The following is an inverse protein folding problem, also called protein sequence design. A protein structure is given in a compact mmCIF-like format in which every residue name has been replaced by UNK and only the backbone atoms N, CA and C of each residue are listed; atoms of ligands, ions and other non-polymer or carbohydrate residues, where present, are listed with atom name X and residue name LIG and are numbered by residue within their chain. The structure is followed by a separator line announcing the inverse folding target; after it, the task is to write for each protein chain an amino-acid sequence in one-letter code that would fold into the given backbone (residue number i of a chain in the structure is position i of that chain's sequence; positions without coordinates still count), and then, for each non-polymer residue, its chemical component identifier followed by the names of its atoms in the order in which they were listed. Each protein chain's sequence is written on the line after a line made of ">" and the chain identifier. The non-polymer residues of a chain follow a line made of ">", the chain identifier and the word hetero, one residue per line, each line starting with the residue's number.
data_IF_228602063840
#
_entry.id   IF_228602063840
#
_cell.length_a   1.000
_cell.length_b   1.000
_cell.length_c   1.000
_cell.angle_alpha   90.00
_cell.angle_beta   90.00
_cell.angle_gamma   90.00
#
_symmetry.space_group_name_H-M   'P 1'
#
loop_
_entity.id
_entity.type
_entity.pdbx_description
1 polymer ?
#
# COMPACT_ATOMS: atom_id res chain seq x y z
N UNK A 1 14.38 -6.94 7.73
CA UNK A 1 13.51 -5.36 7.07
C UNK A 1 13.04 -4.82 7.79
N UNK A 2 12.54 -3.61 8.35
CA UNK A 2 11.61 -2.67 8.66
C UNK A 2 10.85 -2.18 7.62
N UNK A 3 9.78 -2.68 7.30
CA UNK A 3 8.50 -2.22 6.14
C UNK A 3 7.68 -1.39 7.09
N UNK A 4 6.98 -0.82 6.00
CA UNK A 4 5.85 0.23 6.29
C UNK A 4 4.86 -0.90 7.50
N UNK A 5 4.13 -1.83 7.90
CA UNK A 5 3.82 -2.56 8.08
C UNK A 5 4.43 -3.05 9.81
N UNK A 6 5.65 -2.78 10.00
CA UNK A 6 6.00 -3.03 10.92
C UNK A 6 6.30 -1.56 12.27
N UNK A 7 6.31 -0.37 11.50
CA UNK A 7 6.19 0.54 12.12
C UNK A 7 5.12 1.33 12.34
N UNK A 8 4.19 1.20 11.52
CA UNK A 8 2.43 1.39 11.63
C UNK A 8 1.38 0.16 12.45
N UNK A 9 1.85 -0.81 13.10
CA UNK A 9 1.51 -1.66 13.47
C UNK A 9 0.34 -1.18 14.59
N UNK A 10 0.62 -0.52 15.36
CA UNK A 10 -0.59 0.23 16.17
C UNK A 10 -1.78 0.52 15.74
N UNK A 11 -1.75 1.30 14.54
CA UNK A 11 -2.66 1.21 13.30
C UNK A 11 -3.04 0.16 12.63
N UNK A 12 -2.26 -0.39 12.27
CA UNK A 12 -3.13 -1.97 11.58
C UNK A 12 -3.85 -2.48 12.65
N UNK A 13 -3.23 -2.80 13.97
CA UNK A 13 -3.88 -3.54 14.70
C UNK A 13 -4.90 -3.01 15.63
N UNK A 14 -5.35 -1.38 15.31
CA UNK A 14 -6.24 -0.70 15.49
C UNK A 14 -6.17 -0.13 17.20
N UNK A 15 -4.79 -0.62 17.77
CA UNK A 15 -4.51 -0.34 19.47
C UNK A 15 -4.00 1.60 19.50
N UNK A 16 -3.92 1.80 18.17
CA UNK A 16 -3.08 3.23 18.30
C UNK A 16 -4.44 4.45 18.54
N UNK A 17 -5.42 3.86 17.84
CA UNK A 17 -6.70 4.32 18.28
C UNK A 17 -7.65 4.59 19.94
N UNK A 18 -6.77 3.55 20.60
CA UNK A 18 -7.48 3.29 21.82
C UNK A 18 -7.22 4.12 22.61
N UNK A 19 -8.01 5.15 23.37
CA UNK A 19 -7.49 5.95 24.44
C UNK A 19 -6.67 4.91 25.63
N UNK A 20 -5.44 5.21 25.95
CA UNK A 20 -4.69 4.40 27.11
C UNK A 20 -4.43 3.32 26.64
N UNK A 21 -4.21 2.86 25.36
CA UNK A 21 -3.55 1.96 25.66
C UNK A 21 -2.38 2.16 24.49
N UNK A 22 -2.25 2.88 23.83
CA UNK A 22 -0.91 3.87 22.87
C UNK A 22 -0.63 4.93 23.20
N UNK A 23 0.69 5.58 23.29
CA UNK A 23 1.40 6.58 23.48
C UNK A 23 2.25 6.53 22.38
N UNK A 24 2.14 7.79 21.40
CA UNK A 24 3.31 7.74 20.36
C UNK A 24 4.46 8.44 21.23
N UNK A 25 5.89 7.61 21.64
CA UNK A 25 6.79 8.28 22.08
C UNK A 25 7.72 8.80 21.31
N UNK A 26 8.45 8.70 21.58
CA UNK A 26 10.17 9.95 21.01
C UNK A 26 10.25 8.71 19.62
N UNK A 27 10.69 7.27 20.06
CA UNK A 27 11.22 6.32 19.10
C UNK A 27 9.85 5.82 18.17
N UNK A 28 8.47 6.44 18.15
CA UNK A 28 7.74 6.04 17.50
C UNK A 28 7.79 7.08 16.50
N UNK A 29 7.43 8.36 16.99
CA UNK A 29 7.31 9.31 15.85
C UNK A 29 8.68 9.65 15.20
N UNK A 30 10.05 9.45 15.41
CA UNK A 30 10.82 9.13 14.73
C UNK A 30 10.97 8.17 13.55
N UNK A 31 10.25 7.24 14.01
CA UNK A 31 9.74 6.05 13.13
C UNK A 31 9.00 6.59 12.18
N UNK A 32 7.64 6.68 12.44
CA UNK A 32 7.21 7.13 11.45
C UNK A 32 7.77 8.27 10.56
N UNK A 33 8.44 9.12 10.95
CA UNK A 33 8.83 10.27 9.93
C UNK A 33 10.35 9.76 8.93
N UNK A 34 11.15 8.54 9.70
CA UNK A 34 12.03 7.66 8.77
C UNK A 34 11.05 6.80 7.90
N UNK A 35 9.94 6.42 8.28
CA UNK A 35 9.03 5.69 7.38
C UNK A 35 8.75 6.66 6.34
N UNK A 36 8.12 8.09 6.37
CA UNK A 36 8.09 8.98 5.37
C UNK A 36 8.73 9.23 4.53
N UNK A 37 9.75 9.69 5.23
CA UNK A 37 11.39 10.10 4.22
C UNK A 37 11.94 9.35 3.45
N UNK A 38 11.57 7.85 3.66
CA UNK A 38 12.21 6.88 2.74
C UNK A 38 11.15 6.03 2.17
N UNK A 39 10.18 6.02 2.65
CA UNK A 39 9.07 4.95 1.89
C UNK A 39 8.21 5.84 0.60
N UNK A 40 8.33 7.54 0.92
CA UNK A 40 6.82 8.32 -0.01
C UNK A 40 8.07 8.20 -1.12
N UNK A 41 6.64 7.68 -2.09
CA UNK A 41 7.27 7.80 -3.55
C UNK A 41 7.03 8.92 -4.14
N UNK A 42 8.11 9.72 -4.92
CA UNK A 42 7.90 10.80 -5.05
C UNK A 42 7.22 11.13 -6.65
N UNK A 43 7.09 9.91 -7.38
CA UNK A 43 6.11 10.32 -9.03
C UNK A 43 4.56 9.84 -8.63
N UNK A 44 4.55 9.23 -7.89
CA UNK A 44 2.61 8.94 -7.54
C UNK A 44 2.59 9.03 -5.79
N UNK A 45 3.45 10.14 -4.72
CA UNK A 45 2.94 10.65 -3.77
C UNK A 45 2.00 9.45 -2.79
N UNK A 46 2.96 8.85 -2.10
CA UNK A 46 2.33 7.98 -1.04
C UNK A 46 3.43 6.77 -0.37
N UNK A 47 2.93 6.17 0.03
CA UNK A 47 3.90 4.91 0.87
C UNK A 47 4.32 3.98 -0.01
N UNK A 48 5.24 3.21 0.03
CA UNK A 48 5.58 1.96 -0.74
C UNK A 48 5.64 1.17 0.53
N UNK A 49 5.31 -0.18 0.37
CA UNK A 49 5.82 -1.48 1.64
C UNK A 49 7.16 -1.34 1.97
N UNK A 50 8.33 -1.67 1.35
CA UNK A 50 9.50 -1.00 1.53
C UNK A 50 10.21 -0.55 0.85
N UNK A 51 11.36 -0.50 0.91
CA UNK A 51 12.47 0.76 0.08
C UNK A 51 12.54 -0.15 -1.86
N UNK A 52 12.39 1.29 -2.80
CA UNK A 52 12.09 0.24 -3.50
C UNK A 52 13.26 -0.11 -4.34
N UNK A 53 14.73 0.57 -3.88
CA UNK A 53 15.69 -0.10 -4.79
C UNK A 53 16.35 -0.73 -3.79
N UNK A 54 16.05 -1.68 -2.84
CA UNK A 54 16.75 -3.03 -2.27
C UNK A 54 17.09 -3.79 -3.67
N UNK A 55 18.48 -3.90 -3.98
CA UNK A 55 19.35 -4.11 -5.14
C UNK A 55 18.97 -6.23 -4.72
N UNK A 56 18.34 -6.48 -3.37
CA UNK A 56 17.65 -8.12 -2.95
C UNK A 56 17.12 -8.52 -4.25
N UNK A 57 17.20 -9.20 -5.04
CA UNK A 57 16.49 -10.07 -5.70
C UNK A 57 15.13 -10.69 -5.39
N UNK A 58 15.02 -11.32 -4.34
CA UNK A 58 14.62 -11.97 -3.61
C UNK A 58 13.13 -10.95 -3.32
N UNK A 59 13.38 -9.52 -3.34
CA UNK A 59 12.40 -8.54 -3.07
C UNK A 59 11.24 -9.07 -4.12
N UNK A 60 9.66 -9.25 -3.88
CA UNK A 60 9.04 -9.29 -4.87
C UNK A 60 8.25 -8.04 -5.20
N UNK A 61 8.64 -7.79 -6.66
CA UNK A 61 7.99 -6.49 -7.43
C UNK A 61 6.93 -6.48 -8.47
N UNK A 62 5.74 -7.57 -7.73
CA UNK A 62 4.97 -7.86 -9.03
C UNK A 62 4.08 -6.68 -9.58
N UNK A 63 4.12 -6.91 -10.92
CA UNK A 63 4.04 -5.71 -12.04
C UNK A 63 4.25 -4.40 -11.75
N UNK A 64 5.67 -4.24 -11.42
CA UNK A 64 6.54 -2.99 -10.78
C UNK A 64 6.26 -2.33 -9.36
N UNK A 65 6.97 -1.70 -8.95
CA UNK A 65 6.88 -1.83 -7.24
C UNK A 65 5.87 -0.18 -7.54
N UNK A 66 5.35 -0.13 -6.49
CA UNK A 66 5.18 1.12 -6.19
C UNK A 66 4.45 1.50 -5.24
N UNK A 67 3.60 2.50 -4.59
CA UNK A 67 3.17 2.89 -3.16
C UNK A 67 1.53 2.52 -2.95
N UNK A 68 1.46 1.65 -1.75
CA UNK A 68 0.03 1.32 -1.28
C UNK A 68 -0.88 1.67 -0.86
N UNK A 69 -2.22 1.88 -1.11
CA UNK A 69 -3.11 3.10 -0.23
C UNK A 69 -3.34 2.34 1.12
N UNK A 70 -3.49 1.14 1.68
CA UNK A 70 -3.79 1.09 3.09
C UNK A 70 -2.40 1.83 3.86
N UNK A 71 -1.48 1.22 3.72
CA UNK A 71 -0.45 1.97 4.17
C UNK A 71 0.00 4.04 4.25
N UNK A 72 -0.81 4.02 3.14
CA UNK A 72 -0.96 5.86 2.72
C UNK A 72 -1.83 6.16 3.86
N UNK A 73 -3.32 5.69 3.89
CA UNK A 73 -4.37 5.54 4.93
C UNK A 73 -3.80 5.45 6.25
N UNK A 74 -3.19 4.55 6.51
CA UNK A 74 -2.43 4.38 8.27
C UNK A 74 -1.52 5.44 8.55
N UNK A 75 -0.55 6.05 7.43
CA UNK A 75 0.04 7.31 7.71
C UNK A 75 -0.80 8.62 8.05
N UNK A 76 -1.81 8.57 7.07
CA UNK A 76 -3.22 9.90 7.86
C UNK A 76 -3.63 9.59 8.84
N UNK A 77 -3.95 8.37 9.51
CA UNK A 77 -4.22 7.84 11.05
C UNK A 77 -3.43 8.26 11.90
N UNK A 78 -1.99 8.07 11.87
CA UNK A 78 -1.08 8.59 12.23
C UNK A 78 -0.71 10.19 12.31
N UNK A 79 -1.21 11.12 11.01
CA UNK A 79 -1.42 12.41 11.58
C UNK A 79 -2.53 13.10 12.51
N UNK A 80 -3.97 12.06 12.10
CA UNK A 80 -5.05 12.81 12.91
C UNK A 80 -4.64 12.49 14.31
N UNK A 81 -3.50 11.41 14.69
CA UNK A 81 -3.85 10.54 15.93
C UNK A 81 -2.75 11.76 16.54
N UNK A 82 -2.15 12.22 15.83
CA UNK A 82 -0.60 13.29 16.02
C UNK A 82 -1.28 14.88 15.87
N UNK A 83 -2.44 15.16 16.02
CA UNK A 83 -2.82 16.59 16.10
C UNK A 83 -2.24 17.22 14.54
N UNK A 84 -2.03 16.56 13.58
CA UNK A 84 -1.61 17.46 12.49
C UNK A 84 -2.53 16.98 11.42
N UNK A 85 -3.72 17.73 11.84
CA UNK A 85 -4.89 17.67 10.58
C UNK A 85 -4.72 17.86 9.20
N UNK A 86 -3.80 18.71 9.41
CA UNK A 86 -3.46 19.78 7.70
C UNK A 86 -2.71 18.46 7.03
N UNK A 87 -1.61 17.29 7.73
CA UNK A 87 -0.96 16.92 6.91
C UNK A 87 -1.59 15.92 6.70
N UNK A 88 -2.67 15.03 7.71
CA UNK A 88 -3.83 14.00 7.20
C UNK A 88 -4.40 14.69 6.38
N UNK A 89 -5.02 15.50 6.09
CA UNK A 89 -6.14 16.24 4.80
C UNK A 89 -5.53 15.82 3.55
N UNK A 90 -4.25 16.44 3.61
CA UNK A 90 -2.99 16.13 2.38
C UNK A 90 -2.56 14.86 2.06
N UNK A 91 -2.90 13.79 2.75
CA UNK A 91 -2.68 12.39 2.10
C UNK A 91 -3.84 12.11 1.66
N UNK A 92 -4.89 12.50 2.42
CA UNK A 92 -6.41 11.76 1.99
C UNK A 92 -6.79 12.22 0.86
N UNK A 93 -6.70 13.88 0.29
CA UNK A 93 -6.76 13.94 -0.90
C UNK A 93 -5.88 13.59 -1.93
N UNK A 94 -5.09 12.93 -1.82
CA UNK A 94 -3.92 12.61 -2.30
C UNK A 94 -4.49 10.94 -2.69
N UNK A 95 -5.18 9.92 -1.68
CA UNK A 95 -5.91 9.14 -1.68
C UNK A 95 -6.91 9.03 -3.13
N UNK A 96 -7.63 10.28 -2.52
CA UNK A 96 -9.18 10.38 -3.18
C UNK A 96 -8.65 10.72 -5.04
N UNK A 97 -7.70 10.96 -5.46
CA UNK A 97 -7.17 11.43 -6.88
C UNK A 97 -6.92 10.34 -7.35
N UNK A 98 -6.45 9.31 -6.76
CA UNK A 98 -6.47 8.25 -7.56
C UNK A 98 -8.09 7.19 -7.39
N UNK A 99 -8.52 7.51 -7.10
CA UNK A 99 -9.97 6.86 -6.82
C UNK A 99 -10.59 6.72 -8.12
N UNK A 100 -11.05 5.47 -8.63
CA UNK A 100 -11.78 5.27 -9.39
C UNK A 100 -13.74 4.69 -9.33
N UNK A 101 -14.54 5.80 -9.52
CA UNK A 101 -15.65 5.17 -9.24
C UNK A 101 -15.79 5.30 -7.72
N UNK A 102 -15.25 5.95 -6.58
CA UNK A 102 -15.24 5.62 -5.23
C UNK A 102 -14.31 4.53 -5.12
N UNK A 103 -13.55 3.85 -5.49
CA UNK A 103 -13.41 2.12 -5.42
C UNK A 103 -11.93 3.09 -5.14
N UNK A 104 -11.43 2.11 -4.07
CA UNK A 104 -9.92 2.25 -4.12
C UNK A 104 -9.06 0.85 -4.42
N UNK A 105 -7.76 0.90 -4.74
CA UNK A 105 -6.85 0.05 -5.17
C UNK A 105 -6.18 -0.83 -4.04
N UNK A 106 -5.48 -2.03 -4.30
CA UNK A 106 -4.07 -2.28 -3.61
C UNK A 106 -3.03 -0.87 -3.71
N UNK A 107 -2.71 -0.92 -4.81
CA UNK A 107 -1.15 0.09 -4.91
C UNK A 107 -1.48 0.28 -6.55
N UNK A 108 -0.19 0.80 -6.76
CA UNK A 108 -0.43 2.08 -8.27
C UNK A 108 1.40 1.67 -9.07
N UNK A 109 1.64 1.67 -10.03
CA UNK A 109 2.94 1.62 -10.90
C UNK A 109 2.89 2.69 -11.54
N UNK A 110 4.04 2.96 -12.19
CA UNK A 110 3.77 3.79 -12.98
C UNK A 110 4.25 2.28 -14.55
N UNK A 111 4.06 3.11 -15.85
CA UNK A 111 3.67 2.12 -17.12
C UNK A 111 5.62 1.99 -17.15
N UNK A 112 6.48 2.80 -16.76
CA UNK A 112 7.74 2.53 -17.07
C UNK A 112 8.20 1.09 -15.85
N UNK A 113 8.01 1.64 -14.51
CA UNK A 113 8.00 0.58 -13.68
C UNK A 113 7.87 -0.92 -13.92
N UNK A 114 6.33 -0.62 -14.74
CA UNK A 114 5.72 -2.11 -15.41
C UNK A 114 6.50 -2.38 -16.09
N UNK A 115 7.26 -1.98 -17.52
CA UNK A 115 8.05 -2.58 -18.29
C UNK A 115 9.52 -2.59 -17.76
N UNK A 116 10.25 -2.23 -17.13
CA UNK A 116 11.45 -2.10 -16.05
C UNK A 116 10.92 -4.15 -15.31
N UNK A 117 9.68 -4.07 -14.35
CA UNK A 117 9.38 -5.41 -14.36
C UNK A 117 9.18 -6.43 -15.08
N UNK A 118 8.57 -6.13 -16.16
CA UNK A 118 8.26 -7.23 -17.46
C UNK A 118 9.71 -8.22 -17.92
N UNK A 119 10.70 -6.77 -17.76
CA UNK A 119 12.05 -6.91 -18.53
C UNK A 119 13.46 -7.64 -17.64
N UNK A 120 13.45 -7.71 -16.38
CA UNK A 120 13.66 -8.27 -15.22
C UNK A 120 12.98 -8.97 -14.64
N UNK A 121 12.03 -9.63 -14.61
CA UNK A 121 11.03 -10.70 -13.47
C UNK A 121 10.51 -11.87 -14.40
N UNK A 122 9.85 -10.90 -15.25
CA UNK A 122 8.84 -12.20 -15.90
C UNK A 122 9.37 -12.69 -16.40
N UNK A 123 9.84 -12.04 -18.04
CA UNK A 123 10.71 -12.26 -19.47
C UNK A 123 11.59 -13.62 -18.71
N UNK A 124 12.56 -12.91 -17.89
CA UNK A 124 13.62 -14.19 -17.49
C UNK A 124 13.68 -14.99 -16.49
N UNK A 125 11.83 -15.15 -16.25
CA UNK A 125 10.91 -16.22 -15.42
C UNK A 125 11.67 -16.03 -13.88
N UNK A 126 12.09 -15.19 -13.58
CA UNK A 126 12.26 -14.78 -12.06
C UNK A 126 11.12 -14.55 -11.47
N UNK A 127 10.47 -14.08 -11.41
CA UNK A 127 8.61 -13.79 -10.70
C UNK A 127 8.26 -14.74 -11.06
N UNK A 128 8.22 -15.94 -11.67
CA UNK A 128 7.86 -17.33 -11.70
C UNK A 128 8.55 -18.04 -10.62
N UNK A 129 10.28 -18.10 -10.54
CA UNK A 129 10.65 -18.74 -9.13
C UNK A 129 10.66 -18.23 -7.87
N UNK A 130 10.29 -17.37 -7.97
CA UNK A 130 9.89 -16.57 -6.60
C UNK A 130 8.29 -17.17 -6.22
N UNK A 131 7.67 -16.86 -7.00
CA UNK A 131 5.87 -17.24 -6.58
C UNK A 131 5.76 -19.04 -6.53
N UNK A 132 6.34 -19.57 -7.11
CA UNK A 132 6.30 -20.93 -7.35
C UNK A 132 7.68 -21.61 -6.22
N UNK A 133 8.47 -21.05 -5.74
CA UNK A 133 9.39 -21.39 -4.55
C UNK A 133 9.01 -22.37 -3.97
N UNK A 134 9.94 -23.95 -4.21
CA UNK A 134 9.40 -24.72 -2.92
C UNK A 134 9.17 -24.68 -1.56
N UNK A 135 9.70 -23.72 -0.58
CA UNK A 135 9.78 -23.40 0.03
C UNK A 135 8.67 -22.84 1.34
N UNK A 136 7.75 -22.21 -0.01
CA UNK A 136 7.00 -21.03 0.15
C UNK A 136 5.42 -21.92 0.12
N UNK A 137 5.39 -22.81 -1.16
CA UNK A 137 4.77 -23.40 -1.90
C UNK A 137 3.53 -24.50 -0.47
N UNK A 138 2.35 -23.99 -0.90
CA UNK A 138 1.14 -25.22 -0.16
C UNK A 138 1.96 -26.76 -0.37
N UNK A 139 1.85 -27.52 0.66
CA UNK A 139 1.78 -28.77 -0.07
C UNK A 139 0.81 -29.66 -0.38
N UNK A 140 0.89 -30.71 -1.26
CA UNK A 140 -0.10 -31.24 -1.96
C UNK A 140 -0.48 -30.38 -3.33
N UNK A 141 0.00 -29.18 -3.59
CA UNK A 141 -0.65 -28.33 -5.26
C UNK A 141 0.43 -29.31 -6.31
N UNK A 142 -0.50 -29.77 -6.54
CA UNK A 142 -0.57 -30.40 -8.11
C UNK A 142 0.01 -29.32 -9.80
N UNK A 143 0.87 -29.32 -10.11
CA UNK A 143 1.73 -29.17 -11.02
C UNK A 143 0.85 -28.31 -12.31
N UNK A 144 -0.74 -29.15 -12.47
CA UNK A 144 -1.60 -28.36 -13.15
C UNK A 144 -2.25 -27.40 -13.11
N UNK A 145 -1.86 -27.34 -11.93
CA UNK A 145 -3.05 -25.81 -10.58
C UNK A 145 -1.70 -24.80 -10.82
N UNK A 146 -0.34 -25.18 -10.90
CA UNK A 146 0.57 -24.17 -10.73
C UNK A 146 0.73 -23.56 -12.68
N UNK A 147 0.54 -24.46 -13.33
CA UNK A 147 0.25 -24.11 -15.19
C UNK A 147 -1.14 -23.39 -15.20
N UNK A 148 -1.60 -23.47 -14.62
CA UNK A 148 -2.87 -22.77 -14.83
C UNK A 148 -2.78 -21.12 -14.03
N UNK A 149 -2.69 -21.00 -13.08
CA UNK A 149 -1.97 -19.64 -12.18
C UNK A 149 -0.76 -18.73 -13.15
N UNK A 150 0.16 -19.53 -13.66
CA UNK A 150 0.90 -19.11 -14.61
C UNK A 150 -0.01 -18.70 -15.61
N UNK A 151 -0.42 -19.42 -16.24
CA UNK A 151 -1.60 -18.30 -17.33
C UNK A 151 -2.63 -17.38 -17.25
N UNK A 152 -2.72 -17.39 -15.74
CA UNK A 152 -3.60 -16.40 -15.11
C UNK A 152 -2.55 -14.89 -15.22
N UNK A 153 -1.11 -14.90 -14.68
CA UNK A 153 -0.22 -14.35 -14.27
C UNK A 153 -0.36 -13.54 -15.51
N UNK A 154 -0.24 -14.60 -16.33
CA UNK A 154 0.58 -13.91 -17.88
C UNK A 154 -0.53 -13.57 -19.05
N UNK A 155 -1.75 -13.40 -18.52
CA UNK A 155 -2.92 -13.33 -19.05
C UNK A 155 -3.29 -11.67 -18.30
N UNK A 156 -3.38 -11.37 -17.13
CA UNK A 156 -3.26 -10.35 -16.20
C UNK A 156 -1.92 -9.41 -17.08
N UNK A 157 -0.73 -10.33 -16.82
CA UNK A 157 -0.02 -8.92 -17.41
C UNK A 157 0.06 -8.13 -19.34
N UNK A 158 -0.44 -9.22 -20.20
CA UNK A 158 -0.82 -8.64 -21.20
C UNK A 158 -1.99 -7.96 -21.55
N UNK A 159 -2.77 -8.08 -20.31
CA UNK A 159 -3.71 -7.17 -20.25
C UNK A 159 -3.35 -5.79 -19.95
N UNK A 160 -2.18 -5.56 -19.07
CA UNK A 160 -1.72 -4.27 -18.58
C UNK A 160 -0.71 -3.74 -19.36
N UNK A 161 -0.27 -4.42 -20.46
CA UNK A 161 0.61 -4.39 -21.95
C UNK A 161 -0.94 -3.32 -22.55
N UNK A 162 -1.88 -4.00 -22.83
CA UNK A 162 -2.91 -3.27 -24.07
C UNK A 162 -3.25 -2.36 -23.48
N UNK A 163 -3.25 -2.16 -21.99
CA UNK A 163 -3.84 -0.65 -21.25
C UNK A 163 -3.14 0.05 -21.85
N UNK A 164 -1.54 0.21 -21.45
CA UNK A 164 -0.55 0.83 -21.90
C UNK A 164 -0.38 1.21 -23.33
N UNK A 165 -0.80 0.42 -23.82
CA UNK A 165 -0.41 0.99 -25.73
C UNK A 165 -1.87 1.73 -26.44
N UNK A 166 -3.09 1.20 -25.52
CA UNK A 166 -3.75 2.32 -25.41
C UNK A 166 -3.56 3.26 -25.38
N UNK A 167 -2.89 3.84 -24.78
CA UNK A 167 -2.98 5.20 -24.01
C UNK A 167 -3.25 5.07 -22.42
N UNK A 168 -3.03 4.64 -21.65
CA UNK A 168 -3.49 4.15 -20.03
C UNK A 168 -2.75 5.46 -19.62
N UNK A 169 -3.15 6.24 -18.64
CA UNK A 169 -2.97 7.71 -18.46
C UNK A 169 -1.69 7.33 -17.23
N UNK A 170 -1.22 8.22 -16.40
CA UNK A 170 -0.17 8.26 -15.87
C UNK A 170 0.29 7.17 -14.98
N UNK A 171 -0.52 6.22 -14.52
CA UNK A 171 -0.55 5.45 -13.65
C UNK A 171 -1.22 4.04 -13.81
N UNK A 172 -0.82 2.45 -13.21
CA UNK A 172 -1.52 1.75 -13.14
C UNK A 172 -2.25 1.54 -11.75
N UNK A 173 -3.37 0.97 -11.51
CA UNK A 173 -4.01 0.08 -10.39
C UNK A 173 -3.92 -1.15 -10.20
N UNK A 174 -4.04 -1.79 -9.61
CA UNK A 174 -3.53 -2.87 -8.97
C UNK A 174 -5.00 -3.47 -7.88
N UNK A 175 -5.93 -4.70 -8.25
CA UNK A 175 -6.33 -5.43 -7.82
C UNK A 175 -7.99 -4.02 -7.01
N UNK A 176 -8.55 -3.62 -8.12
CA UNK A 176 -9.81 -2.88 -7.48
C UNK A 176 -11.18 -3.50 -7.70
N UNK A 177 -12.00 -3.27 -6.83
CA UNK A 177 -11.64 -3.06 -5.30
C UNK A 177 -11.07 -3.29 -4.35
N UNK A 178 -9.72 -2.86 -3.55
CA UNK A 178 -9.39 -3.87 -2.43
C UNK A 178 -10.13 -3.29 -1.36
N UNK A 179 -10.55 -4.48 -0.64
CA UNK A 179 -11.15 -4.71 1.04
C UNK A 179 -10.28 -3.61 1.72
N UNK A 180 -8.99 -4.43 2.13
CA UNK A 180 -7.93 -3.68 2.70
C UNK A 180 -8.06 -2.23 2.90
N UNK A 181 -7.65 -2.19 1.47
CA UNK A 181 -7.11 -0.01 1.31
C UNK A 181 -8.69 0.60 1.74
N UNK A 182 -9.76 0.47 1.65
CA UNK A 182 -11.16 1.09 2.32
C UNK A 182 -11.05 0.85 3.34
N UNK A 183 -11.35 -0.39 4.00
CA UNK A 183 -11.19 -0.33 5.70
C UNK A 183 -10.31 0.43 6.33
N UNK A 184 -9.11 0.91 5.89
CA UNK A 184 -7.83 1.67 6.35
C UNK A 184 -8.22 3.00 6.29
N UNK A 185 -8.98 3.93 4.72
CA UNK A 185 -9.70 4.84 4.60
C UNK A 185 -10.28 5.60 5.34
N UNK A 186 -11.45 3.81 5.51
CA UNK A 186 -12.84 4.38 6.48
C UNK A 186 -11.97 4.40 7.64
N UNK A 187 -11.23 4.05 8.84
CA UNK A 187 -10.57 4.29 9.73
C UNK A 187 -9.61 5.91 10.18
N UNK A 188 -9.21 6.08 8.55
CA UNK A 188 -8.53 7.68 8.84
C UNK A 188 -9.29 8.57 8.86
N UNK A 189 -11.03 8.53 7.84
CA UNK A 189 -11.99 9.33 7.84
C UNK A 189 -12.73 9.37 9.62
N UNK A 190 -12.76 7.89 10.21
CA UNK A 190 -13.34 8.18 11.34
C UNK A 190 -12.40 8.98 12.57
N UNK A 191 -11.07 8.95 12.18
CA UNK A 191 -10.10 9.94 12.94
C UNK A 191 -9.72 11.26 12.88
N UNK A 192 -10.31 11.33 11.85
CA UNK A 192 -10.48 13.28 11.15
C UNK A 192 -11.65 13.43 11.70
N UNK A 193 -12.76 12.92 11.85
CA UNK A 193 -14.09 13.08 12.27
C UNK A 193 -14.04 13.68 14.00
N UNK A 194 -13.31 12.59 14.31
CA UNK A 194 -13.67 12.36 16.25
C UNK A 194 -12.67 13.98 16.30
N UNK A 195 -11.32 14.05 15.40
CA UNK A 195 -10.23 14.90 15.77
C UNK A 195 -11.58 16.57 16.04
N UNK A 196 -12.01 16.51 14.68
CA UNK A 196 -13.26 17.24 14.36
C UNK A 196 -14.42 18.19 15.43
N UNK A 197 -14.52 16.77 15.89
CA UNK A 197 -15.46 16.60 16.72
C UNK A 197 -15.00 16.98 18.13
N UNK A 198 -13.58 17.13 18.77
CA UNK A 198 -12.60 17.16 20.04
C UNK A 198 -13.04 18.50 19.81
N UNK A 199 -12.17 19.54 18.81
CA UNK A 199 -11.64 20.65 18.48
C UNK A 199 -13.47 21.67 18.90
N UNK A 200 -14.52 21.27 18.48
CA UNK A 200 -15.63 21.94 19.18
C UNK A 200 -15.96 21.46 20.45
N UNK A 201 -15.02 20.51 20.92
CA UNK A 201 -15.49 20.88 22.45
C UNK A 201 -16.25 20.02 22.89
N UNK A 202 -17.10 18.92 22.07
CA UNK A 202 -17.23 17.42 22.45
C UNK A 202 -16.40 16.52 23.25
N UNK A 203 -16.88 16.57 24.63
CA UNK A 203 -16.17 16.02 25.87
C UNK A 203 -16.42 14.21 25.73
N UNK A 204 -16.09 13.36 25.17
CA UNK A 204 -16.72 12.22 25.32
C UNK A 204 -16.38 11.04 24.01
N UNK A 205 -16.12 9.74 24.96
CA UNK A 205 -15.32 8.74 23.98
C UNK A 205 -16.45 8.11 23.06
N UNK A 206 -16.06 8.37 21.79
CA UNK A 206 -16.48 7.71 20.36
C UNK A 206 -15.60 6.71 19.90
N UNK A 207 -15.01 6.40 20.66
CA UNK A 207 -13.69 4.63 20.27
C UNK A 207 -13.20 4.46 22.15
#
# INVERSE_FOLDING_TARGET
>A
MSGAFGGMSPFFFGTGIVPDIFKADEIFISTMKFLEDTLWDPDLGMLQRYLPFIEDPNTHVHAGNGPWVQYTAMLAQYYYFTWNVEKGDTIMDIIDSYSTDGYLCEHLTTPDRFHEFMTLEWLPGSDVNKEFAPDIMVDGITYDLIVEELNHMKNSYDQIKRRIEAGSGRYLTFAIPLMWSHAEYAMALLLKTWRQLQDTGVKQHIL
#
